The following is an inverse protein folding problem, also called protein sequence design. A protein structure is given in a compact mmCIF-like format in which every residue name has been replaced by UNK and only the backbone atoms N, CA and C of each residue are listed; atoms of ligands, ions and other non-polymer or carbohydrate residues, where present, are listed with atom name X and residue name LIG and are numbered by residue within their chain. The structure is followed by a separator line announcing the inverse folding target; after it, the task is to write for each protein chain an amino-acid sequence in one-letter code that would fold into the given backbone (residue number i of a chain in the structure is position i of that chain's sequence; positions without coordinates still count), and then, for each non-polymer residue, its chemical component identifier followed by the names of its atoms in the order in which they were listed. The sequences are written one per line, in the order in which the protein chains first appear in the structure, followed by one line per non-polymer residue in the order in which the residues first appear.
data_IF_995083931155
#
_entry.id   IF_995083931155
#
_cell.length_a   1.000
_cell.length_b   1.000
_cell.length_c   1.000
_cell.angle_alpha   90.00
_cell.angle_beta   90.00
_cell.angle_gamma   90.00
#
_symmetry.space_group_name_H-M   'P 1'
#
loop_
_entity.id
_entity.type
_entity.pdbx_description
1 polymer ?
#
# COMPACT_ATOMS: atom_id res chain seq x y z
N UNK A 1 -8.34 21.49 4.24
CA UNK A 1 -7.25 20.32 3.68
C UNK A 1 -7.65 19.24 4.74
N UNK A 2 -8.13 17.64 4.08
CA UNK A 2 -7.89 16.54 5.16
C UNK A 2 -6.78 16.66 5.54
N UNK A 3 -6.39 15.99 6.62
CA UNK A 3 -4.74 15.47 6.68
C UNK A 3 -4.61 13.87 5.97
N UNK A 4 -3.41 13.90 6.13
CA UNK A 4 -2.85 12.61 5.80
C UNK A 4 -3.49 11.49 6.60
N UNK A 5 -3.78 11.19 8.02
CA UNK A 5 -4.25 10.51 8.32
C UNK A 5 -6.05 10.28 7.99
N UNK A 6 -6.49 11.32 8.29
CA UNK A 6 -7.58 11.28 7.28
C UNK A 6 -8.10 10.64 5.91
N UNK A 7 -7.27 11.03 5.32
CA UNK A 7 -6.96 9.98 3.84
C UNK A 7 -6.91 8.66 3.95
N UNK A 8 -6.25 8.38 4.61
CA UNK A 8 -5.63 6.54 5.08
C UNK A 8 -7.10 5.91 5.01
N UNK A 9 -7.77 6.27 6.60
CA UNK A 9 -8.33 5.83 7.14
C UNK A 9 -9.94 6.21 6.17
N UNK A 10 -9.88 6.76 5.05
CA UNK A 10 -10.83 6.36 3.86
C UNK A 10 -10.41 5.42 2.81
N UNK A 11 -8.71 5.61 3.06
CA UNK A 11 -8.87 4.39 2.46
C UNK A 11 -8.62 3.36 2.66
N UNK A 12 -8.67 2.91 3.84
CA UNK A 12 -8.63 1.16 4.31
C UNK A 12 -10.15 0.75 4.29
N UNK A 13 -11.19 1.56 4.43
CA UNK A 13 -12.84 1.41 3.62
C UNK A 13 -12.65 1.26 2.65
N UNK A 14 -12.28 1.85 1.98
CA UNK A 14 -12.40 1.69 0.70
C UNK A 14 -11.85 0.02 -0.33
N UNK A 15 -9.86 0.15 0.34
CA UNK A 15 -9.38 -1.13 -0.37
C UNK A 15 -10.07 -2.64 0.17
N UNK A 16 -10.88 -2.45 1.52
CA UNK A 16 -11.45 -3.92 1.94
C UNK A 16 -13.07 -3.66 1.71
N UNK A 17 -13.87 -3.07 0.67
CA UNK A 17 -15.06 -3.35 0.18
C UNK A 17 -15.37 -4.11 -0.59
N UNK A 18 -16.37 -4.69 -0.07
CA UNK A 18 -17.12 -5.52 -0.81
C UNK A 18 -17.14 -5.08 -3.07
N UNK A 19 -16.13 -6.09 -3.29
CA UNK A 19 -16.61 -5.72 -4.97
C UNK A 19 -15.47 -4.51 -5.38
N UNK A 20 -14.41 -4.49 -4.50
CA UNK A 20 -13.16 -4.01 -4.78
C UNK A 20 -11.88 -4.43 -4.52
N UNK A 21 -11.55 -5.27 -3.94
CA UNK A 21 -10.96 -6.48 -3.91
C UNK A 21 -11.29 -7.48 -5.38
N UNK A 22 -9.80 -7.48 -6.29
CA UNK A 22 -10.39 -8.99 -6.87
C UNK A 22 -10.62 -9.93 -7.12
N UNK A 23 -11.59 -10.67 -7.58
CA UNK A 23 -12.03 -11.81 -7.50
C UNK A 23 -11.13 -13.39 -7.55
N UNK A 24 -11.33 -13.76 -6.16
CA UNK A 24 -11.05 -14.83 -5.47
C UNK A 24 -9.48 -14.67 -4.91
N UNK A 25 -8.92 -13.24 -4.54
CA UNK A 25 -7.63 -12.48 -4.79
C UNK A 25 -7.10 -13.09 -2.90
N UNK A 26 -8.05 -13.89 -1.88
CA UNK A 26 -7.64 -14.60 -0.65
C UNK A 26 -7.45 -15.82 -1.13
N UNK A 27 -7.41 -16.45 -2.46
CA UNK A 27 -6.86 -17.67 -2.63
C UNK A 27 -5.46 -17.29 -2.74
N UNK A 28 -4.47 -18.55 -2.11
CA UNK A 28 -3.35 -18.15 -1.82
C UNK A 28 -2.67 -18.48 -3.50
N UNK A 29 -3.08 -19.37 -4.41
CA UNK A 29 -3.10 -19.38 -5.45
C UNK A 29 -2.51 -18.35 -6.52
N UNK A 30 -3.34 -17.40 -6.09
CA UNK A 30 -3.65 -16.28 -7.25
C UNK A 30 -2.88 -15.23 -7.13
N UNK A 31 -2.09 -14.21 -8.42
CA UNK A 31 -0.92 -13.50 -8.29
C UNK A 31 -1.63 -12.29 -7.33
N UNK A 32 -2.87 -11.89 -7.08
CA UNK A 32 -3.54 -10.84 -5.93
C UNK A 32 -3.49 -10.98 -4.59
N UNK A 33 -2.82 -12.42 -3.96
CA UNK A 33 -3.08 -12.59 -2.78
C UNK A 33 -1.49 -12.00 -2.25
N UNK A 34 -0.85 -11.75 -2.50
CA UNK A 34 0.77 -11.47 -1.71
C UNK A 34 0.20 -9.88 -1.27
N UNK A 35 -0.18 -9.53 -2.91
CA UNK A 35 -0.30 -7.56 -2.73
C UNK A 35 -1.46 -7.73 -1.81
N UNK A 36 -2.75 -8.04 -1.66
CA UNK A 36 -3.63 -7.83 -1.16
C UNK A 36 -3.39 -8.25 0.21
N UNK A 37 -2.25 -9.30 0.30
CA UNK A 37 -1.81 -9.87 2.36
C UNK A 37 -0.89 -8.69 2.77
N UNK A 38 0.04 -8.33 1.78
CA UNK A 38 0.86 -6.89 1.81
C UNK A 38 -0.15 -5.80 2.19
N UNK A 39 -0.97 -5.20 2.00
CA UNK A 39 -1.87 -4.29 1.94
C UNK A 39 -2.43 -4.16 3.09
N UNK A 40 -3.18 -5.46 3.69
CA UNK A 40 -3.85 -5.57 4.93
C UNK A 40 -3.19 -5.85 6.30
N UNK A 41 -1.57 -5.46 6.00
CA UNK A 41 -0.46 -6.07 6.85
C UNK A 41 -0.44 -4.86 6.97
N UNK A 42 0.20 -3.82 6.00
CA UNK A 42 0.35 -2.53 6.05
C UNK A 42 -0.96 -1.74 7.21
N UNK A 43 -2.19 -2.55 6.53
CA UNK A 43 -3.34 -1.45 7.49
C UNK A 43 -2.99 -1.85 8.80
N UNK A 44 -3.07 -3.14 9.32
CA UNK A 44 -3.18 -3.45 10.58
C UNK A 44 -2.15 -2.97 11.43
N UNK A 45 -1.09 -2.81 11.13
CA UNK A 45 0.38 -2.55 11.58
C UNK A 45 0.40 -1.32 11.89
N UNK A 46 -0.57 -0.01 10.83
CA UNK A 46 -1.21 1.21 11.10
C UNK A 46 -1.89 1.14 11.94
N UNK A 47 -2.71 0.51 12.41
CA UNK A 47 -3.79 0.51 12.79
C UNK A 47 -3.17 -0.09 14.83
N UNK A 48 -1.98 -0.20 14.77
CA UNK A 48 -1.24 -1.15 16.03
C UNK A 48 -0.50 -0.20 16.60
N UNK A 49 -0.34 1.02 15.52
CA UNK A 49 0.98 1.80 15.90
C UNK A 49 2.28 0.95 16.00
N UNK A 50 1.83 0.23 15.15
CA UNK A 50 3.22 -0.47 15.00
C UNK A 50 4.19 -0.02 13.99
N UNK A 51 5.02 1.37 13.91
CA UNK A 51 5.18 1.69 12.29
C UNK A 51 6.44 0.66 11.81
N UNK A 52 7.47 0.30 13.03
CA UNK A 52 8.94 -0.10 12.50
C UNK A 52 8.58 -1.06 11.43
N UNK A 53 7.90 -2.08 11.34
CA UNK A 53 7.45 -3.06 10.11
C UNK A 53 7.16 -2.86 9.32
N UNK A 54 5.84 -1.72 9.56
CA UNK A 54 5.76 -1.18 7.82
C UNK A 54 6.26 -0.81 6.93
N UNK A 55 7.71 0.31 6.52
CA UNK A 55 8.39 -0.09 5.58
C UNK A 55 8.77 -1.33 5.23
N UNK A 56 8.74 -2.47 5.28
CA UNK A 56 9.01 -3.77 4.77
C UNK A 56 8.43 -4.21 3.92
N UNK A 57 6.79 -4.22 4.45
CA UNK A 57 5.40 -4.34 3.84
C UNK A 57 5.11 -3.73 2.34
N UNK A 58 5.90 -2.30 2.30
CA UNK A 58 5.34 -1.17 1.73
C UNK A 58 6.45 -2.00 0.19
N UNK A 59 7.71 -2.04 0.37
CA UNK A 59 8.65 -2.80 -0.47
C UNK A 59 7.95 -3.53 -1.57
N UNK A 60 7.59 -5.00 -0.27
CA UNK A 60 6.94 -5.88 -1.18
C UNK A 60 5.92 -5.67 -1.82
N UNK A 61 4.88 -4.43 -1.12
CA UNK A 61 3.41 -4.18 -1.54
C UNK A 61 3.96 -3.29 -3.22
N UNK A 62 5.19 -2.27 -3.14
CA UNK A 62 5.13 -1.75 -4.45
C UNK A 62 5.69 -2.91 -5.70
N UNK A 63 6.44 -3.58 -5.16
CA UNK A 63 7.10 -4.68 -6.35
C UNK A 63 6.23 -5.35 -6.67
N UNK A 64 5.50 -6.49 -6.21
CA UNK A 64 4.51 -6.71 -6.25
C UNK A 64 2.81 -5.80 -7.02
N UNK A 65 3.38 -4.97 -6.81
CA UNK A 65 2.20 -4.16 -7.55
C UNK A 65 2.61 -3.75 -9.01
N UNK A 66 3.61 -3.30 -8.98
CA UNK A 66 4.21 -2.99 -10.01
C UNK A 66 4.66 -3.94 -11.06
N UNK A 67 4.91 -5.87 -10.50
CA UNK A 67 4.63 -6.83 -11.55
C UNK A 67 3.02 -6.96 -11.44
N UNK A 68 2.24 -6.82 -10.94
CA UNK A 68 0.94 -7.01 -11.38
C UNK A 68 0.34 -6.38 -12.49
N UNK A 69 0.81 -4.73 -12.34
CA UNK A 69 0.30 -4.20 -13.06
C UNK A 69 0.83 -3.86 -14.66
N UNK A 70 1.53 -4.61 -14.94
CA UNK A 70 2.23 -4.77 -16.15
C UNK A 70 1.34 -5.79 -16.61
N UNK A 71 0.88 -6.56 -16.29
CA UNK A 71 -0.34 -7.43 -16.84
C UNK A 71 -1.73 -7.36 -16.79
N UNK A 72 -2.53 -6.69 -15.74
CA UNK A 72 -3.74 -6.17 -15.07
C UNK A 72 -3.72 -4.94 -15.03
N UNK A 73 -5.19 -5.05 -15.56
CA UNK A 73 -5.93 -3.08 -15.00
C UNK A 73 -7.00 -3.85 -14.41
N UNK A 74 -6.74 -2.94 -12.99
CA UNK A 74 -8.06 -3.03 -11.85
C UNK A 74 -7.93 -1.92 -11.34
N UNK A 75 -9.35 -1.56 -10.58
CA UNK A 75 -9.11 -0.35 -9.80
C UNK A 75 -8.51 -0.27 -8.05
N UNK A 76 -8.47 -1.63 -7.66
CA UNK A 76 -7.61 -2.15 -6.64
C UNK A 76 -6.57 -1.64 -6.86
N UNK A 77 -5.48 -1.63 -8.39
CA UNK A 77 -4.48 -1.07 -8.09
C UNK A 77 -4.00 0.20 -7.81
N UNK A 78 -5.49 1.20 -8.53
CA UNK A 78 -4.83 2.44 -8.41
C UNK A 78 -4.98 2.73 -6.56
N UNK A 79 -6.03 2.14 -6.03
CA UNK A 79 -6.36 2.45 -4.79
C UNK A 79 -4.97 2.16 -4.08
N UNK A 80 -4.30 0.92 -4.18
CA UNK A 80 -2.89 0.81 -3.88
C UNK A 80 -2.37 1.55 -3.94
N UNK A 81 -2.08 2.05 -5.15
CA UNK A 81 -0.79 3.64 -5.35
C UNK A 81 -1.60 4.29 -4.47
N UNK A 82 -2.35 5.00 -4.27
CA UNK A 82 -2.96 6.07 -3.39
C UNK A 82 -2.51 5.59 -2.01
N UNK A 83 -3.23 4.67 -1.54
CA UNK A 83 -2.16 3.81 -0.25
C UNK A 83 -1.13 3.96 -0.23
N UNK A 84 -0.51 3.64 -0.72
CA UNK A 84 1.21 3.40 -0.71
C UNK A 84 1.87 4.82 -0.65
N UNK A 85 1.45 5.77 -1.36
CA UNK A 85 1.87 6.72 -1.18
C UNK A 85 1.39 7.83 0.05
N UNK A 86 0.23 7.55 0.53
CA UNK A 86 0.13 8.21 2.16
C UNK A 86 0.77 7.80 2.89
N UNK A 87 1.09 6.13 3.18
CA UNK A 87 1.19 5.42 4.08
C UNK A 87 2.58 5.86 4.33
N UNK A 88 3.70 6.05 3.06
CA UNK A 88 5.24 6.46 3.07
C UNK A 88 5.34 8.14 3.73
N UNK A 89 4.22 8.52 3.02
CA UNK A 89 4.20 10.08 3.40
C UNK A 89 3.78 10.54 5.32
N UNK A 90 2.59 9.74 6.14
CA UNK A 90 2.66 9.66 7.01
C UNK A 90 4.27 9.64 7.68
N UNK A 91 4.56 8.18 7.55
CA UNK A 91 5.67 7.68 8.00
C UNK A 91 6.78 8.65 8.21
N UNK A 92 7.10 9.61 6.97
CA UNK A 92 7.99 10.67 6.98
C UNK A 92 7.46 11.42 8.02
N UNK A 93 6.73 11.90 8.30
CA UNK A 93 5.84 12.87 9.31
C UNK A 93 5.88 12.22 10.46
N UNK A 94 5.82 10.81 10.83
CA UNK A 94 6.27 10.28 11.98
C UNK A 94 7.85 10.60 12.72
N UNK A 95 8.62 10.54 11.77
CA UNK A 95 10.28 10.86 11.93
C UNK A 95 10.62 9.65 11.06
N UNK A 96 10.21 8.55 10.35
CA UNK A 96 11.11 7.79 9.57
C UNK A 96 12.28 8.72 8.32
N UNK A 97 13.17 8.20 8.45
CA UNK A 97 14.27 8.57 7.61
C UNK A 97 14.39 8.29 6.15
N UNK A 98 14.33 9.07 5.24
CA UNK A 98 14.77 8.80 4.13
C UNK A 98 15.80 7.24 3.64
N UNK A 99 16.94 7.33 4.77
CA UNK A 99 17.27 5.86 3.91
C UNK A 99 16.43 4.92 4.88
N UNK A 100 15.33 4.98 5.93
CA UNK A 100 14.99 3.79 5.98
C UNK A 100 13.34 3.70 4.91
N UNK A 101 13.32 4.79 4.00
CA UNK A 101 12.23 4.83 3.20
C UNK A 101 12.87 4.55 1.59
N UNK A 102 14.29 5.23 1.83
CA UNK A 102 14.65 4.85 0.29
C UNK A 102 14.55 3.74 -0.61
N UNK A 103 14.63 2.30 0.28
CA UNK A 103 14.09 1.18 -0.42
C UNK A 103 12.45 0.76 -1.26
N UNK A 104 11.65 1.70 -0.64
CA UNK A 104 10.10 2.13 -0.83
C UNK A 104 9.78 3.10 -2.04
N UNK A 105 10.33 4.07 -2.01
CA UNK A 105 10.35 5.48 -2.80
C UNK A 105 10.70 5.68 -4.09
N UNK A 106 11.68 5.37 -4.28
CA UNK A 106 12.92 5.08 -5.69
C UNK A 106 11.74 4.47 -6.89
N UNK A 107 10.83 4.69 -6.66
CA UNK A 107 9.64 3.94 -7.90
C UNK A 107 8.57 4.85 -8.04
N UNK A 108 8.46 5.96 -6.83
CA UNK A 108 7.32 6.52 -7.21
C UNK A 108 7.20 8.32 -8.05
N UNK A 109 8.82 8.20 -7.76
CA UNK A 109 9.19 9.45 -8.73
C UNK A 109 9.40 8.63 -10.12
N UNK A 110 8.30 8.49 -10.52
CA UNK A 110 7.65 8.46 -12.62
C UNK A 110 7.64 10.06 -12.49
N UNK A 111 8.83 10.82 -13.06
CA UNK A 111 8.51 12.19 -13.87
C UNK A 111 7.96 12.15 -14.93
N UNK A 112 6.81 12.46 -15.31
CA UNK A 112 5.97 13.05 -16.30
C UNK A 112 6.65 12.98 -17.57
#
# INVERSE_FOLDING_TARGET
MATVQHQLEQLHGRLNRAGVPPDGCYKRNTVWYPLVSYINTIIALYLSDNYDVIPVFVMRATNTHADIAKEHKHVYLDLVAEYLHLIVTHLRETGFTEEQLAPYVSGVHGDN
#
